data_IF_463762880048
#
_entry.id   IF_463762880048
#
_cell.length_a   1.000
_cell.length_b   1.000
_cell.length_c   1.000
_cell.angle_alpha   90.00
_cell.angle_beta   90.00
_cell.angle_gamma   90.00
#
_symmetry.space_group_name_H-M   'P 1'
#
loop_
_entity.id
_entity.type
_entity.pdbx_description
1 polymer ?
#
# COMPACT_ATOMS: atom_id res chain seq x y z
N UNK A 1 -9.47 12.01 18.32
CA UNK A 1 -9.57 10.68 18.33
C UNK A 1 -9.76 9.77 17.38
N UNK A 2 -11.56 10.03 18.01
CA UNK A 2 -12.06 8.80 17.09
C UNK A 2 -12.38 9.04 15.49
N UNK A 3 -12.25 10.11 15.44
CA UNK A 3 -12.47 10.43 14.01
C UNK A 3 -11.17 10.01 13.01
N UNK A 4 -9.81 10.45 13.83
CA UNK A 4 -8.39 10.09 13.23
C UNK A 4 -8.35 8.40 12.99
N UNK A 5 -8.71 7.73 14.14
CA UNK A 5 -8.37 6.11 14.05
C UNK A 5 -9.39 5.38 13.01
N UNK A 6 -10.82 5.97 12.95
CA UNK A 6 -11.72 5.52 11.67
C UNK A 6 -11.26 5.90 10.41
N UNK A 7 -10.82 7.19 10.31
CA UNK A 7 -10.30 7.51 9.23
C UNK A 7 -8.85 6.48 8.29
N UNK A 8 -8.32 6.31 9.56
CA UNK A 8 -7.34 5.04 9.10
C UNK A 8 -7.60 3.92 8.71
N UNK A 9 -8.58 3.61 9.30
CA UNK A 9 -8.91 2.39 9.11
C UNK A 9 -9.74 2.17 7.40
N UNK A 10 -10.87 3.38 7.38
CA UNK A 10 -11.11 3.78 6.11
C UNK A 10 -10.13 3.61 5.05
N UNK A 11 -9.50 4.73 5.55
CA UNK A 11 -8.17 4.96 4.09
C UNK A 11 -6.94 4.02 3.72
N UNK A 12 -6.57 2.63 4.90
CA UNK A 12 -5.89 1.32 5.15
C UNK A 12 -6.60 0.60 3.76
N UNK A 13 -7.99 0.49 4.31
CA UNK A 13 -9.25 -0.17 3.14
C UNK A 13 -9.10 0.09 1.73
N UNK A 14 -9.36 1.43 1.79
CA UNK A 14 -9.81 2.44 0.23
C UNK A 14 -7.45 1.55 -0.25
N UNK A 15 -6.99 2.44 0.08
CA UNK A 15 -5.46 2.03 0.09
C UNK A 15 -5.23 0.38 -0.70
N UNK A 16 -5.39 -0.80 -0.12
CA UNK A 16 -5.28 -2.18 -0.02
C UNK A 16 -5.98 -2.41 -1.18
N UNK A 17 -6.90 -1.73 -1.96
CA UNK A 17 -8.01 -1.94 -2.92
C UNK A 17 -6.78 -1.35 -4.24
N UNK A 18 -6.00 -0.30 -3.81
CA UNK A 18 -5.37 0.15 -5.03
C UNK A 18 -4.29 -0.78 -5.99
N UNK A 19 -4.48 -1.29 -7.18
CA UNK A 19 -3.92 -2.61 -7.38
C UNK A 19 -2.27 -2.60 -7.77
N UNK A 20 -1.69 -1.16 -7.17
CA UNK A 20 -0.04 -1.10 -7.07
C UNK A 20 0.46 -2.00 -6.28
N UNK A 21 -0.20 -2.18 -4.83
CA UNK A 21 0.60 -3.16 -4.39
C UNK A 21 0.51 -4.24 -4.41
N UNK A 22 -0.96 -5.00 -4.70
CA UNK A 22 -1.07 -6.53 -5.11
C UNK A 22 -1.40 -6.70 -6.29
N UNK A 23 -1.13 -6.00 -7.71
CA UNK A 23 -1.18 -6.71 -8.48
C UNK A 23 -0.14 -7.28 -8.93
N UNK A 24 1.24 -6.51 -9.24
CA UNK A 24 2.59 -7.01 -9.31
C UNK A 24 2.98 -8.04 -8.85
N UNK A 25 2.39 -8.22 -7.54
CA UNK A 25 2.53 -9.46 -6.91
C UNK A 25 2.02 -10.94 -7.50
N UNK A 26 0.85 -10.94 -7.69
CA UNK A 26 0.04 -11.60 -8.40
C UNK A 26 0.46 -11.84 -9.69
N UNK A 27 0.72 -10.73 -11.09
CA UNK A 27 1.90 -11.05 -11.90
C UNK A 27 2.83 -11.75 -11.99
N UNK A 28 3.53 -11.45 -11.34
CA UNK A 28 4.94 -12.08 -11.21
C UNK A 28 5.00 -13.75 -10.34
N UNK A 29 4.10 -13.85 -9.40
CA UNK A 29 3.50 -15.02 -9.21
C UNK A 29 3.07 -15.82 -10.03
N UNK A 30 2.23 -15.77 -10.77
CA UNK A 30 1.70 -15.98 -11.85
C UNK A 30 2.95 -16.34 -12.58
N UNK A 31 3.60 -15.66 -13.62
CA UNK A 31 4.46 -15.52 -14.59
C UNK A 31 5.61 -17.09 -13.94
N UNK A 32 5.78 -16.92 -12.81
CA UNK A 32 7.18 -17.49 -12.28
C UNK A 32 6.48 -18.73 -11.59
N UNK A 33 5.38 -19.43 -11.52
CA UNK A 33 4.65 -20.40 -11.14
C UNK A 33 4.83 -20.55 -9.49
N UNK A 34 4.76 -19.66 -8.90
CA UNK A 34 4.78 -19.59 -7.38
C UNK A 34 3.63 -20.46 -6.78
N UNK A 35 4.04 -21.49 -5.73
CA UNK A 35 2.63 -22.44 -5.09
C UNK A 35 2.12 -21.02 -4.19
N UNK A 36 0.87 -21.00 -3.48
CA UNK A 36 0.30 -20.62 -2.85
C UNK A 36 1.06 -19.84 -1.70
N UNK A 37 1.78 -21.59 -0.74
CA UNK A 37 2.48 -20.60 0.23
C UNK A 37 3.61 -19.93 -0.24
N UNK A 38 4.43 -19.76 -1.65
CA UNK A 38 5.07 -19.19 -1.31
C UNK A 38 5.13 -17.60 -1.91
N UNK A 39 3.71 -17.32 -2.58
CA UNK A 39 2.96 -16.32 -2.65
C UNK A 39 2.79 -15.83 -1.63
N UNK A 40 1.89 -16.20 -0.19
CA UNK A 40 1.60 -15.53 1.26
C UNK A 40 2.70 -15.42 1.52
N UNK A 41 3.87 -15.78 2.00
CA UNK A 41 5.14 -15.47 2.61
C UNK A 41 5.82 -14.26 1.72
N UNK A 42 6.11 -14.81 0.18
CA UNK A 42 6.60 -13.48 -0.02
C UNK A 42 5.62 -12.18 -0.25
N UNK A 43 4.31 -12.10 -0.18
CA UNK A 43 3.33 -11.09 0.38
C UNK A 43 3.60 -10.39 1.54
N UNK A 44 3.58 -11.25 2.34
CA UNK A 44 3.52 -10.83 3.62
C UNK A 44 4.73 -10.04 3.88
N UNK A 45 5.87 -10.44 3.51
CA UNK A 45 7.06 -9.88 3.78
C UNK A 45 6.90 -8.29 2.96
N UNK A 46 6.50 -8.41 1.95
CA UNK A 46 6.96 -7.12 1.28
C UNK A 46 5.59 -6.57 1.73
N UNK A 47 4.12 -6.82 2.41
CA UNK A 47 3.49 -5.95 2.98
C UNK A 47 4.08 -5.56 4.14
N UNK A 48 4.96 -6.26 4.87
CA UNK A 48 5.96 -5.49 5.88
C UNK A 48 6.36 -4.33 5.89
N UNK A 49 7.59 -4.70 4.45
CA UNK A 49 8.12 -4.04 4.54
C UNK A 49 7.88 -2.15 3.90
N UNK A 50 6.29 -2.53 3.44
CA UNK A 50 5.68 -1.37 3.13
C UNK A 50 5.12 -0.77 4.59
N UNK A 51 4.01 -1.21 5.33
CA UNK A 51 3.95 -0.82 6.21
C UNK A 51 5.25 -0.27 7.04
N UNK A 52 6.40 -0.80 7.53
CA UNK A 52 7.39 -0.21 8.33
C UNK A 52 7.56 0.97 7.47
N UNK A 53 8.17 1.00 6.34
CA UNK A 53 8.13 2.36 5.84
C UNK A 53 7.71 4.00 6.44
N UNK A 54 5.99 3.27 5.62
CA UNK A 54 5.06 3.77 5.96
C UNK A 54 5.12 4.35 7.48
N UNK A 55 5.21 3.70 8.21
CA UNK A 55 5.10 3.75 9.95
C UNK A 55 6.09 4.60 10.31
N UNK A 56 7.36 3.98 9.49
CA UNK A 56 8.55 5.13 10.15
C UNK A 56 8.43 6.55 9.90
N UNK A 57 8.15 6.69 8.89
CA UNK A 57 8.03 8.24 8.28
C UNK A 57 6.88 9.12 9.06
N UNK A 58 5.83 8.02 9.10
CA UNK A 58 4.38 8.63 10.20
C UNK A 58 4.82 8.68 11.44
N UNK A 59 5.75 8.21 12.40
CA UNK A 59 5.87 8.03 13.87
C UNK A 59 6.79 9.62 14.00
N UNK A 60 7.54 9.80 12.97
CA UNK A 60 8.36 11.26 12.45
C UNK A 60 7.09 12.19 12.45
N UNK A 61 6.35 11.96 11.55
CA UNK A 61 5.38 13.11 11.33
C UNK A 61 4.83 13.70 12.61
N UNK A 62 4.48 11.94 12.96
CA UNK A 62 3.41 11.99 14.66
C UNK A 62 4.38 12.90 15.72
N UNK A 63 5.42 12.83 15.66
CA UNK A 63 6.44 13.31 16.82
C UNK A 63 6.33 15.07 16.84
N UNK A 64 6.50 15.79 15.54
CA UNK A 64 6.40 17.07 14.95
C UNK A 64 5.00 17.45 15.54
N UNK A 65 3.82 16.58 14.65
CA UNK A 65 2.60 17.31 15.04
C UNK A 65 2.47 16.72 17.04
N UNK A 66 3.24 15.89 17.52
CA UNK A 66 2.95 16.32 19.31
C UNK A 66 4.24 17.76 19.70
N UNK A 67 4.90 17.89 19.36
CA UNK A 67 5.88 19.05 19.67
C UNK A 67 5.11 20.36 19.37
N UNK A 68 4.46 20.63 17.93
CA UNK A 68 3.69 21.84 17.61
C UNK A 68 2.27 22.04 18.39
N UNK A 69 1.69 20.51 19.15
CA UNK A 69 0.14 20.51 19.57
C UNK A 69 0.20 21.64 20.82
N UNK A 70 0.78 22.11 21.59
CA UNK A 70 0.75 23.45 22.68
C UNK A 70 -0.18 24.59 21.56
N UNK A 71 1.54 25.21 20.76
CA UNK A 71 0.67 26.36 19.87
C UNK A 71 -0.60 25.90 18.85
N UNK A 72 -0.33 24.94 18.04
CA UNK A 72 -0.92 25.46 16.75
C UNK A 72 -1.46 24.03 16.08
N UNK A 73 -2.15 22.75 17.62
CA UNK A 73 -2.77 21.88 17.49
C UNK A 73 -3.96 21.79 16.55
N UNK A 74 -5.05 22.79 16.47
CA UNK A 74 -5.90 23.05 15.77
C UNK A 74 -5.77 23.18 14.60
N UNK A 75 -4.45 23.93 13.81
CA UNK A 75 -4.02 24.26 12.88
C UNK A 75 -3.53 23.22 12.40
N UNK A 76 -2.78 22.20 12.52
CA UNK A 76 -2.20 20.69 12.38
C UNK A 76 -3.27 20.00 12.01
N UNK A 77 -4.48 20.28 12.47
CA UNK A 77 -5.70 18.96 12.63
C UNK A 77 -6.23 19.34 11.06
N UNK A 78 -6.47 20.77 10.40
CA UNK A 78 -6.83 21.41 9.54
C UNK A 78 -6.15 21.44 8.45
N UNK A 79 -4.85 21.75 8.79
CA UNK A 79 -3.52 21.87 7.58
C UNK A 79 -3.55 20.35 6.90
N UNK A 80 -3.42 18.85 7.70
CA UNK A 80 -3.76 17.37 7.61
C UNK A 80 -4.76 17.43 6.96
N UNK A 81 -6.42 17.66 6.98
CA UNK A 81 -7.51 17.74 6.78
C UNK A 81 -7.33 18.03 4.74
N UNK A 82 -6.86 19.16 4.92
CA UNK A 82 -6.50 20.11 3.69
C UNK A 82 -5.35 18.94 2.75
N UNK A 83 -4.38 18.70 3.25
CA UNK A 83 -3.33 18.23 2.53
C UNK A 83 -3.88 16.66 1.85
N UNK A 84 -4.64 16.19 2.88
CA UNK A 84 -5.43 14.87 2.76
C UNK A 84 -6.14 14.79 1.53
N UNK A 85 -7.39 16.28 1.40
CA UNK A 85 -7.90 16.22 0.42
C UNK A 85 -7.02 16.74 -1.06
N UNK A 86 -6.16 17.37 -0.82
CA UNK A 86 -4.99 18.05 -1.87
C UNK A 86 -4.90 15.94 -2.77
N UNK A 87 -3.77 15.47 -1.79
CA UNK A 87 -3.44 14.01 -1.92
C UNK A 87 -4.80 13.51 -2.63
N UNK A 88 -6.05 13.29 -2.36
CA UNK A 88 -6.98 12.98 -2.72
C UNK A 88 -7.30 12.89 -4.41
N UNK A 89 -7.36 14.94 -4.73
CA UNK A 89 -7.56 15.59 -5.65
C UNK A 89 -6.09 14.85 -6.77
N UNK A 90 -4.95 15.20 -6.58
CA UNK A 90 -4.03 15.24 -7.48
C UNK A 90 -4.26 13.56 -7.85
N UNK A 91 -4.50 12.26 -6.88
CA UNK A 91 -4.38 11.12 -7.04
C UNK A 91 -5.62 10.82 -8.18
N UNK A 92 -6.39 11.75 -7.56
CA UNK A 92 -7.97 11.66 -8.90
C UNK A 92 -7.59 12.23 -10.09
N UNK A 93 -6.68 13.18 -9.98
CA UNK A 93 -6.36 13.83 -11.51
C UNK A 93 -5.60 13.31 -12.54
N UNK A 94 -4.40 12.33 -11.76
CA UNK A 94 -3.56 11.80 -12.39
C UNK A 94 -3.86 10.20 -12.37
N UNK A 95 -4.76 9.96 -11.88
CA UNK A 95 -4.96 8.39 -12.24
C UNK A 95 -6.52 8.03 -12.87
N UNK A 96 -6.25 9.75 -13.81
CA UNK A 96 -7.54 8.95 -14.82
C UNK A 96 -6.95 8.37 -15.75
N UNK A 97 -7.63 7.39 -16.79
CA UNK A 97 -7.38 6.05 -17.19
C UNK A 97 -6.20 6.76 -18.42
N UNK A 98 -4.88 7.25 -18.18
CA UNK A 98 -3.69 7.07 -19.24
C UNK A 98 -3.96 5.13 -19.65
N UNK A 99 -4.03 5.30 -20.67
CA UNK A 99 -4.07 3.74 -20.98
C UNK A 99 -2.66 3.65 -21.17
N UNK A 100 -1.51 3.02 -20.24
CA UNK A 100 -0.61 2.70 -20.57
C UNK A 100 -0.50 1.45 -21.50
N UNK A 101 -0.44 1.83 -22.66
CA UNK A 101 0.30 0.45 -23.69
C UNK A 101 1.28 0.16 -22.12
N UNK A 102 1.02 -1.35 -21.93
CA UNK A 102 1.86 -1.69 -20.92
C UNK A 102 2.78 -2.11 -22.42
N UNK A 103 3.78 -1.75 -22.08
CA UNK A 103 5.40 -2.51 -22.40
C UNK A 103 5.54 -3.50 -21.73
N UNK A 104 5.10 -4.67 -22.94
CA UNK A 104 5.49 -5.80 -22.26
C UNK A 104 7.06 -5.87 -22.99
N UNK A 105 7.50 -5.91 -22.31
CA UNK A 105 8.74 -5.71 -22.45
C UNK A 105 9.28 -7.32 -22.42
N UNK A 106 9.47 -7.86 -22.87
CA UNK A 106 10.14 -8.97 -22.87
C UNK A 106 10.87 -9.89 -21.13
N UNK A 107 9.38 -10.43 -20.68
CA UNK A 107 9.92 -10.79 -19.04
C UNK A 107 10.61 -12.54 -19.52
N UNK A 108 10.31 -13.18 -20.92
CA UNK A 108 10.56 -13.95 -21.56
C UNK A 108 11.98 -14.36 -21.71
N UNK A 109 12.73 -14.42 -20.50
CA UNK A 109 13.80 -15.07 -20.86
C UNK A 109 14.88 -15.20 -19.42
N UNK A 110 14.37 -14.29 -19.04
CA UNK A 110 15.69 -14.52 -17.30
C UNK A 110 14.50 -14.48 -15.88
N UNK A 111 14.68 -16.29 -15.67
CA UNK A 111 14.31 -16.81 -14.90
C UNK A 111 15.02 -15.99 -13.89
N UNK A 112 14.63 -15.25 -12.95
CA UNK A 112 15.03 -14.33 -11.99
C UNK A 112 15.26 -15.88 -10.85
N UNK A 113 16.33 -15.52 -9.95
CA UNK A 113 15.87 -16.33 -8.54
C UNK A 113 14.91 -15.65 -7.71
N UNK A 114 14.19 -16.43 -7.27
CA UNK A 114 12.68 -16.22 -6.04
C UNK A 114 13.59 -15.51 -4.92
N UNK A 115 14.86 -15.45 -4.90
CA UNK A 115 15.29 -14.09 -3.66
C UNK A 115 15.69 -12.62 -4.63
N UNK A 116 15.83 -12.79 -5.73
CA UNK A 116 15.97 -11.47 -6.45
C UNK A 116 14.65 -10.54 -6.59
N UNK A 117 13.95 -11.61 -6.66
CA UNK A 117 12.18 -11.10 -6.71
C UNK A 117 11.76 -10.56 -5.41
N UNK A 118 12.22 -11.24 -4.15
CA UNK A 118 11.85 -11.20 -2.75
C UNK A 118 12.15 -9.71 -2.60
N UNK A 119 13.87 -9.82 -2.52
CA UNK A 119 14.33 -8.03 -2.53
C UNK A 119 14.08 -7.27 -3.05
N UNK A 120 13.39 -7.72 -4.51
CA UNK A 120 12.58 -6.20 -5.30
C UNK A 120 11.41 -5.83 -4.84
N UNK A 121 10.83 -6.90 -4.38
CA UNK A 121 9.46 -6.48 -3.60
C UNK A 121 9.54 -5.61 -2.28
N UNK A 122 10.34 -5.98 -1.56
CA UNK A 122 10.57 -6.01 -0.53
C UNK A 122 11.31 -4.06 -0.37
N UNK A 123 12.29 -4.18 -1.16
CA UNK A 123 13.02 -2.63 -1.64
C UNK A 123 11.83 -1.82 -1.98
N UNK A 124 11.41 -2.21 -3.09
CA UNK A 124 10.35 -1.03 -3.63
C UNK A 124 9.15 -0.74 -2.99
N UNK A 125 8.81 -2.16 -2.30
CA UNK A 125 7.62 -1.63 -0.93
C UNK A 125 8.08 -0.69 -0.21
N UNK A 126 9.47 -0.76 0.60
CA UNK A 126 9.63 -0.01 1.58
C UNK A 126 9.63 1.29 1.14
N UNK A 127 10.42 1.85 -0.12
CA UNK A 127 10.57 3.02 -0.63
C UNK A 127 9.61 3.64 -1.27
N UNK A 128 8.02 2.94 -0.94
CA UNK A 128 7.15 3.98 -1.71
C UNK A 128 6.08 3.53 -0.26
N UNK A 129 6.20 4.71 0.37
CA UNK A 129 5.38 5.18 1.89
C UNK A 129 3.64 5.37 0.96
N UNK A 130 3.23 5.50 2.23
CA UNK A 130 1.52 5.49 1.84
C UNK A 130 1.71 6.88 2.63
N UNK A 131 1.78 8.39 1.03
CA UNK A 131 1.74 9.55 1.65
C UNK A 131 0.32 10.24 2.24
N UNK A 132 -0.77 9.88 1.60
CA UNK A 132 -2.01 9.80 2.36
C UNK A 132 -2.12 9.50 4.02
N UNK A 133 -1.71 8.64 4.11
CA UNK A 133 -1.62 8.15 5.40
C UNK A 133 -0.98 9.13 6.35
N UNK A 134 0.13 9.71 5.87
CA UNK A 134 1.13 10.50 6.58
C UNK A 134 0.62 12.02 6.78
N UNK A 135 -0.60 12.41 6.34
CA UNK A 135 -1.22 13.73 6.90
C UNK A 135 -2.19 13.08 8.34
N UNK A 136 -2.76 12.10 8.64
CA UNK A 136 -3.11 11.49 9.74
C UNK A 136 -1.94 11.13 10.79
N UNK A 137 -1.19 10.68 10.78
CA UNK A 137 0.16 10.74 11.64
C UNK A 137 0.28 11.82 12.06
N UNK A 138 0.31 13.12 11.41
CA UNK A 138 0.65 14.19 11.33
C UNK A 138 -0.85 14.54 12.46
N UNK A 139 -1.61 14.18 12.29
CA UNK A 139 -2.53 14.97 12.80
C UNK A 139 -2.78 14.35 14.12
N UNK A 140 -2.63 12.64 14.21
CA UNK A 140 -2.63 11.59 15.32
C UNK A 140 -1.84 12.82 16.63
N UNK A 141 -0.70 12.77 15.89
CA UNK A 141 0.23 13.79 16.90
C UNK A 141 -0.44 15.05 17.87
N UNK A 142 -1.11 15.31 17.56
CA UNK A 142 -1.37 16.84 18.00
C UNK A 142 -3.03 16.13 19.27
N UNK A 143 -2.97 14.96 19.27
CA UNK A 143 -3.72 14.02 20.35
C UNK A 143 -2.87 12.95 21.33
N UNK A 144 -1.38 13.33 21.12
CA UNK A 144 -0.45 12.36 21.77
C UNK A 144 0.27 11.14 21.41
N UNK A 145 1.06 10.84 21.65
CA UNK A 145 1.69 9.65 21.13
C UNK A 145 1.29 8.25 21.22
N UNK A 146 0.31 8.03 22.41
CA UNK A 146 -0.52 6.75 22.30
C UNK A 146 -1.44 6.65 20.94
N UNK A 147 -2.18 7.99 20.55
CA UNK A 147 -2.72 8.27 19.38
C UNK A 147 -2.25 7.51 18.50
N UNK A 148 -0.85 8.23 18.35
CA UNK A 148 0.04 7.51 17.01
C UNK A 148 0.12 5.81 16.84
N UNK A 149 0.42 5.56 18.00
CA UNK A 149 0.88 4.02 18.70
C UNK A 149 -0.02 3.06 17.85
N UNK A 150 -1.81 3.84 18.75
CA UNK A 150 -2.53 2.80 17.96
C UNK A 150 -3.18 3.23 17.04
N UNK A 151 -2.57 4.30 15.91
CA UNK A 151 -3.39 4.59 14.80
C UNK A 151 -1.91 3.35 13.64
N UNK A 152 -0.43 3.77 14.42
CA UNK A 152 0.32 2.38 13.50
C UNK A 152 -0.06 1.01 13.23
N UNK A 153 -0.37 0.63 14.55
CA UNK A 153 -1.22 -1.13 14.72
C UNK A 153 -2.26 -1.12 13.64
N UNK A 154 -3.71 -0.11 13.44
CA UNK A 154 -4.15 -0.45 13.29
C UNK A 154 -4.35 -0.20 11.85
N UNK A 155 -3.52 0.37 11.59
CA UNK A 155 -2.69 0.51 10.08
C UNK A 155 -2.28 -0.92 9.32
N UNK A 156 -1.25 -1.35 10.55
CA UNK A 156 -0.41 -2.13 10.09
C UNK A 156 -1.46 -3.39 9.76
N UNK A 157 -2.08 -4.00 10.68
CA UNK A 157 -3.57 -5.37 10.75
C UNK A 157 -3.89 -5.06 9.91
N UNK A 158 -4.85 -3.71 9.07
CA UNK A 158 -5.92 -3.55 8.40
C UNK A 158 -5.25 -3.58 6.46
N UNK A 159 -3.75 -2.88 6.60
CA UNK A 159 -2.38 -2.80 5.50
C UNK A 159 -2.42 -4.15 4.89
N UNK A 160 -1.60 -5.15 6.01
CA UNK A 160 -0.97 -6.30 5.68
C UNK A 160 -1.67 -7.30 5.64
N UNK A 161 -3.34 -7.28 6.29
CA UNK A 161 -4.61 -8.31 5.74
C UNK A 161 -5.28 -7.91 4.98
N UNK A 162 -5.41 -6.70 3.87
CA UNK A 162 -5.60 -5.96 3.27
C UNK A 162 -4.82 -6.66 1.52
N UNK A 163 -3.99 -6.36 1.87
CA UNK A 163 -2.96 -7.08 0.44
C UNK A 163 -2.97 -8.44 0.45
N UNK A 164 -2.50 -8.95 1.48
CA UNK A 164 -2.55 -10.55 1.94
C UNK A 164 -3.90 -11.08 1.27
N UNK A 165 -5.18 -10.56 1.59
CA UNK A 165 -6.07 -10.62 0.80
C UNK A 165 -6.68 -10.54 -0.87
N UNK A 166 -6.07 -9.65 -1.13
CA UNK A 166 -6.39 -9.28 -2.18
C UNK A 166 -5.45 -10.32 -3.68
N UNK A 167 -3.98 -10.54 -3.20
CA UNK A 167 -3.37 -10.90 -3.60
C UNK A 167 -3.74 -12.64 -3.43
N UNK A 168 -4.20 -13.17 -2.26
CA UNK A 168 -4.64 -14.38 -2.75
C UNK A 168 -5.87 -15.00 -3.49
N UNK A 169 -6.83 -13.66 -3.32
CA UNK A 169 -7.81 -13.72 -4.24
C UNK A 169 -7.45 -13.60 -5.46
N UNK A 170 -6.55 -12.16 -6.13
CA UNK A 170 -6.29 -12.23 -7.52
C UNK A 170 -5.43 -13.91 -7.71
N UNK A 171 -4.61 -14.20 -7.14
CA UNK A 171 -3.96 -15.21 -7.71
C UNK A 171 -4.58 -16.79 -7.55
N UNK A 172 -5.91 -16.93 -6.85
CA UNK A 172 -6.80 -18.03 -6.81
C UNK A 172 -7.71 -17.46 -8.34
N UNK A 173 -7.93 -15.95 -8.56
CA UNK A 173 -9.23 -15.92 -9.82
C UNK A 173 -8.09 -16.03 -10.99
N UNK A 174 -7.22 -16.05 -11.24
CA UNK A 174 -6.35 -15.72 -12.19
C UNK A 174 -6.18 -17.38 -12.44
N UNK A 175 -6.01 -18.35 -11.19
CA UNK A 175 -5.66 -19.54 -12.05
C UNK A 175 -7.36 -20.63 -12.29
N UNK A 176 -8.53 -19.84 -11.91
CA UNK A 176 -10.00 -20.27 -12.81
C UNK A 176 -9.92 -19.50 -13.95
N UNK A 177 -9.37 -18.77 -14.41
CA UNK A 177 -9.76 -18.44 -15.68
C UNK A 177 -8.63 -19.51 -16.56
N UNK A 178 -9.68 -20.03 -17.75
CA UNK A 178 -8.94 -21.23 -18.43
C UNK A 178 -7.61 -20.47 -19.47
N UNK A 179 -6.94 -20.75 -20.01
CA UNK A 179 -5.15 -20.37 -20.43
C UNK A 179 -6.24 -19.91 -21.92
N UNK A 180 -6.92 -20.38 -22.44
CA UNK A 180 -7.63 -20.65 -23.40
C UNK A 180 -8.34 -19.02 -23.66
N UNK A 181 -8.97 -18.77 -23.02
CA UNK A 181 -9.79 -17.09 -22.66
C UNK A 181 -8.80 -16.19 -23.06
N UNK A 182 -7.46 -16.15 -22.49
CA UNK A 182 -6.15 -15.57 -22.84
C UNK A 182 -5.68 -15.23 -23.64
N UNK A 183 -5.48 -17.03 -24.41
CA UNK A 183 -4.61 -16.84 -26.11
C UNK A 183 -5.66 -16.01 -27.24
N UNK A 184 -6.87 -16.03 -27.00
CA UNK A 184 -8.34 -15.25 -27.69
C UNK A 184 -8.20 -13.79 -28.03
N UNK A 185 -7.79 -13.39 -27.26
CA UNK A 185 -7.45 -11.72 -26.73
C UNK A 185 -6.29 -10.70 -27.32
N UNK A 186 -5.85 -11.33 -28.07
CA UNK A 186 -4.55 -11.01 -28.51
C UNK A 186 -4.37 -11.00 -30.26
N UNK A 187 -5.57 -10.89 -30.63
CA UNK A 187 -5.64 -10.49 -31.78
C UNK A 187 -6.31 -8.63 -32.47
#
# INVERSE_FOLDING_TARGET
>A
MFSVLAGTVLLAMVHALIPNHWLPLVAVARAEGWQRKEVSWITFLAALAHVTGTVALGVVLGLIGKELREDYGRTIIVASSILLIVFGLIYFTVNLPHHHHSTQQDVAGYKRSKRKWVLVFIVMMFLSPCLEVESLFLSAGAYGMQTVMLMAMLYAVVSISGILFLVMLGHKGVNLLPAHFIEHNEK
#
